data_IF_191276987077
#
_entry.id   IF_191276987077
#
_cell.length_a   1.000
_cell.length_b   1.000
_cell.length_c   1.000
_cell.angle_alpha   90.00
_cell.angle_beta   90.00
_cell.angle_gamma   90.00
#
_symmetry.space_group_name_H-M   'P 1'
#
loop_
_entity.id
_entity.type
_entity.pdbx_description
1 polymer ?
#
# COMPACT_ATOMS: atom_id res chain seq x y z
N UNK A 1 -16.50 -42.16 37.39
CA UNK A 1 -16.76 -43.94 37.58
C UNK A 1 -17.67 -43.73 36.29
N UNK A 2 -17.15 -43.55 35.02
CA UNK A 2 -17.77 -44.73 34.22
C UNK A 2 -16.91 -45.72 33.39
N UNK A 3 -16.93 -47.02 33.80
CA UNK A 3 -15.67 -47.47 33.11
C UNK A 3 -16.74 -48.73 31.50
N UNK A 4 -15.84 -48.56 30.19
CA UNK A 4 -16.26 -49.93 29.60
C UNK A 4 -17.67 -50.61 29.50
N UNK A 5 -17.99 -50.23 28.22
CA UNK A 5 -18.65 -50.91 27.45
C UNK A 5 -17.82 -51.85 26.41
N UNK A 6 -17.92 -53.09 26.33
CA UNK A 6 -17.32 -54.00 25.23
C UNK A 6 -17.36 -53.90 24.04
N UNK A 7 -16.33 -54.47 23.28
CA UNK A 7 -16.57 -54.69 21.31
C UNK A 7 -16.83 -56.47 21.47
N UNK A 8 -18.00 -56.44 20.78
CA UNK A 8 -18.20 -58.06 19.90
C UNK A 8 -17.37 -57.86 18.42
N UNK A 9 -16.69 -58.95 18.33
CA UNK A 9 -15.77 -58.84 16.91
C UNK A 9 -16.67 -59.97 15.84
N UNK A 10 -16.48 -59.72 14.71
CA UNK A 10 -16.10 -60.59 13.68
C UNK A 10 -17.39 -60.62 12.58
N UNK A 11 -16.70 -60.21 11.26
CA UNK A 11 -17.48 -61.24 9.81
C UNK A 11 -18.17 -60.38 8.87
N UNK A 12 -17.13 -59.71 8.07
CA UNK A 12 -17.09 -59.77 6.43
C UNK A 12 -18.63 -59.89 6.04
N UNK A 13 -19.12 -59.32 5.35
CA UNK A 13 -19.61 -58.98 4.25
C UNK A 13 -19.02 -58.06 3.06
N UNK A 14 -18.82 -58.77 1.68
CA UNK A 14 -18.18 -57.74 0.65
C UNK A 14 -19.09 -56.53 -0.19
N UNK A 15 -17.97 -56.07 -0.74
CA UNK A 15 -18.51 -55.25 -1.72
C UNK A 15 -19.76 -54.05 -1.76
N UNK A 16 -19.16 -52.94 -1.46
CA UNK A 16 -19.22 -51.70 -2.46
C UNK A 16 -18.55 -50.52 -2.12
N UNK A 17 -17.40 -50.34 -3.05
CA UNK A 17 -16.58 -49.23 -3.23
C UNK A 17 -18.14 -47.95 -3.58
N UNK A 18 -18.12 -46.99 -2.37
CA UNK A 18 -18.68 -45.82 -2.24
C UNK A 18 -17.85 -44.79 -2.72
N UNK A 19 -17.30 -44.80 -3.00
CA UNK A 19 -15.93 -43.58 -3.58
C UNK A 19 -17.17 -42.68 -3.79
N UNK A 20 -17.36 -41.97 -2.84
CA UNK A 20 -17.94 -40.47 -3.02
C UNK A 20 -16.98 -39.66 -3.81
N UNK A 21 -17.01 -39.35 -4.85
CA UNK A 21 -16.26 -38.04 -5.21
C UNK A 21 -16.08 -36.68 -4.25
N UNK A 22 -14.93 -37.04 -3.77
CA UNK A 22 -14.27 -35.54 -2.79
C UNK A 22 -13.86 -34.81 -4.13
N UNK A 23 -14.38 -33.70 -4.35
CA UNK A 23 -13.69 -32.14 -4.37
C UNK A 23 -12.91 -31.95 -4.76
N UNK A 24 -11.64 -33.13 -5.01
CA UNK A 24 -10.19 -32.64 -5.39
C UNK A 24 -9.82 -31.68 -5.86
N UNK A 25 -10.55 -30.92 -7.08
CA UNK A 25 -10.54 -30.35 -7.42
C UNK A 25 -10.40 -28.89 -6.81
N UNK A 26 -11.29 -28.92 -5.89
CA UNK A 26 -11.15 -27.36 -4.49
C UNK A 26 -10.17 -27.10 -4.02
N UNK A 27 -9.19 -28.03 -3.72
CA UNK A 27 -7.80 -28.05 -3.25
C UNK A 27 -6.93 -28.27 -3.53
N UNK A 28 -6.68 -28.47 -5.06
CA UNK A 28 -5.44 -28.46 -6.03
C UNK A 28 -4.67 -27.41 -6.05
N UNK A 29 -3.56 -26.66 -5.74
CA UNK A 29 -3.09 -25.92 -5.81
C UNK A 29 -2.80 -25.23 -6.80
N UNK A 30 -2.71 -25.86 -8.29
CA UNK A 30 -2.64 -25.89 -9.47
C UNK A 30 -4.14 -24.99 -10.00
N UNK A 31 -5.48 -25.39 -9.17
CA UNK A 31 -6.59 -25.09 -9.26
C UNK A 31 -6.75 -23.78 -8.67
N UNK A 32 -6.31 -23.73 -7.25
CA UNK A 32 -6.60 -22.46 -6.60
C UNK A 32 -5.72 -21.16 -7.44
N UNK A 33 -4.15 -21.66 -8.02
CA UNK A 33 -3.69 -20.54 -8.34
C UNK A 33 -4.26 -19.58 -9.45
N UNK A 34 -5.09 -20.44 -10.20
CA UNK A 34 -5.42 -19.98 -11.55
C UNK A 34 -6.85 -18.88 -11.11
N UNK A 35 -7.86 -19.36 -10.04
CA UNK A 35 -8.59 -19.01 -9.92
C UNK A 35 -8.11 -17.45 -9.27
N UNK A 36 -7.50 -17.30 -7.79
CA UNK A 36 -6.74 -16.10 -7.60
C UNK A 36 -6.17 -15.08 -8.42
N UNK A 37 -5.79 -15.97 -9.28
CA UNK A 37 -4.89 -14.56 -10.67
C UNK A 37 -6.44 -13.89 -11.25
N UNK A 38 -7.20 -14.98 -11.76
CA UNK A 38 -8.03 -14.58 -12.27
C UNK A 38 -8.56 -13.60 -12.14
N UNK A 39 -9.42 -13.98 -10.60
CA UNK A 39 -10.25 -12.87 -9.76
C UNK A 39 -9.15 -11.29 -9.36
N UNK A 40 -7.95 -11.67 -9.03
CA UNK A 40 -7.19 -10.69 -8.75
C UNK A 40 -6.90 -9.55 -9.87
N UNK A 41 -7.12 -10.13 -11.21
CA UNK A 41 -6.67 -9.58 -12.51
C UNK A 41 -8.16 -8.48 -12.99
N UNK A 42 -9.40 -9.27 -12.00
CA UNK A 42 -10.23 -7.93 -12.13
C UNK A 42 -10.16 -6.68 -11.18
N UNK A 43 -9.33 -6.71 -10.67
CA UNK A 43 -9.10 -6.10 -9.46
C UNK A 43 -8.05 -4.70 -10.43
N UNK A 44 -9.41 -4.59 -10.35
CA UNK A 44 -9.05 -2.80 -11.81
C UNK A 44 -9.32 -1.32 -11.08
N UNK A 45 -9.76 -1.31 -10.16
CA UNK A 45 -9.96 -0.28 -9.16
C UNK A 45 -10.09 -0.49 -7.93
N UNK A 46 -10.82 0.46 -6.84
CA UNK A 46 -10.66 0.24 -5.67
C UNK A 46 -12.46 -0.57 -5.17
N UNK A 47 -12.20 -1.91 -5.56
CA UNK A 47 -13.61 -2.82 -5.23
C UNK A 47 -13.38 -3.02 -3.50
N UNK A 48 -13.88 -2.67 -3.14
CA UNK A 48 -14.22 -3.42 -1.57
C UNK A 48 -14.80 -4.74 -1.78
N UNK A 49 -15.90 -5.29 -3.05
CA UNK A 49 -16.45 -6.78 -2.58
C UNK A 49 -15.24 -7.22 -3.36
N UNK A 50 -14.57 -7.20 -4.11
CA UNK A 50 -13.60 -8.00 -4.63
C UNK A 50 -12.03 -8.20 -3.23
N UNK A 51 -11.91 -7.37 -3.07
CA UNK A 51 -10.96 -7.15 -1.79
C UNK A 51 -11.44 -8.33 -0.78
N UNK A 52 -12.64 -8.03 -0.47
CA UNK A 52 -13.03 -8.94 0.39
C UNK A 52 -12.82 -10.55 0.34
N UNK A 53 -13.97 -10.74 -1.08
CA UNK A 53 -13.59 -12.09 -1.60
C UNK A 53 -12.01 -12.70 -1.96
N UNK A 54 -11.28 -11.95 -2.46
CA UNK A 54 -9.67 -12.51 -2.26
C UNK A 54 -9.04 -12.45 -0.74
N UNK A 55 -9.94 -11.88 -0.14
CA UNK A 55 -9.04 -11.97 1.44
C UNK A 55 -9.78 -12.69 2.10
N UNK A 56 -11.29 -13.57 2.08
CA UNK A 56 -11.38 -14.62 2.17
C UNK A 56 -11.10 -16.00 1.61
N UNK A 57 -10.73 -15.71 0.38
CA UNK A 57 -10.09 -17.20 -0.58
C UNK A 57 -8.67 -17.53 0.06
N UNK A 58 -8.01 -16.56 0.20
CA UNK A 58 -6.79 -16.02 1.03
C UNK A 58 -6.39 -17.02 2.67
N UNK A 59 -7.82 -16.59 3.37
CA UNK A 59 -8.08 -17.36 4.56
C UNK A 59 -8.39 -18.25 4.34
N UNK A 60 -8.87 -18.99 3.31
CA UNK A 60 -9.80 -20.62 3.24
C UNK A 60 -8.30 -21.40 2.93
N UNK A 61 -7.48 -20.73 1.71
CA UNK A 61 -6.51 -21.63 1.04
C UNK A 61 -4.96 -21.57 1.48
N UNK A 62 -4.95 -21.00 3.08
CA UNK A 62 -3.71 -20.85 3.84
C UNK A 62 -2.39 -21.82 3.52
N UNK A 63 -2.86 -23.14 3.41
CA UNK A 63 -1.76 -24.14 3.36
C UNK A 63 -0.95 -23.88 1.94
N UNK A 64 -1.64 -23.15 0.87
CA UNK A 64 -1.07 -22.28 -0.26
C UNK A 64 -0.66 -21.19 -0.29
N UNK A 65 -0.42 -20.54 1.11
CA UNK A 65 -0.47 -18.78 1.22
C UNK A 65 1.14 -19.04 0.36
N UNK A 66 2.08 -19.47 -0.23
CA UNK A 66 3.48 -18.83 -0.64
C UNK A 66 2.71 -18.92 -1.75
N UNK A 67 2.27 -19.41 -2.60
CA UNK A 67 1.42 -19.07 -4.09
C UNK A 67 0.36 -17.97 -4.08
N UNK A 68 -0.44 -17.87 -3.45
CA UNK A 68 -1.19 -16.39 -3.47
C UNK A 68 0.17 -15.28 -2.86
N UNK A 69 0.79 -14.87 -2.04
CA UNK A 69 1.96 -14.25 -1.89
C UNK A 69 2.66 -13.77 -3.03
N UNK A 70 3.09 -15.12 -4.05
CA UNK A 70 3.50 -14.60 -5.34
C UNK A 70 2.68 -14.27 -6.38
N UNK A 71 1.34 -14.78 -6.44
CA UNK A 71 0.70 -13.96 -7.52
C UNK A 71 0.24 -12.76 -7.08
N UNK A 72 0.29 -12.02 -5.49
CA UNK A 72 0.11 -10.90 -5.67
C UNK A 72 1.52 -9.77 -5.41
N UNK A 73 2.22 -10.49 -5.11
CA UNK A 73 3.90 -9.44 -5.76
C UNK A 73 3.89 -9.29 -7.55
N UNK A 74 3.49 -10.51 -7.94
CA UNK A 74 3.49 -10.69 -9.24
C UNK A 74 2.79 -9.58 -9.97
N UNK A 75 1.67 -9.33 -9.61
CA UNK A 75 0.58 -8.33 -9.92
C UNK A 75 0.67 -7.09 -9.54
N UNK A 76 1.41 -6.61 -8.42
CA UNK A 76 2.25 -5.58 -7.41
C UNK A 76 3.02 -4.89 -8.39
N UNK A 77 3.71 -5.43 -9.03
CA UNK A 77 4.54 -5.43 -10.00
C UNK A 77 4.61 -4.82 -11.30
N UNK A 78 4.07 -5.68 -11.96
CA UNK A 78 3.27 -6.04 -13.23
C UNK A 78 2.17 -5.00 -13.44
N UNK A 79 1.16 -4.34 -12.55
CA UNK A 79 -0.29 -3.29 -13.03
C UNK A 79 0.39 -2.63 -13.00
N UNK A 80 -0.36 -1.50 -13.99
CA UNK A 80 -0.58 -0.19 -13.80
C UNK A 80 -0.51 0.59 -12.90
N UNK A 81 -0.06 1.59 -13.17
CA UNK A 81 0.45 2.96 -11.85
C UNK A 81 -1.39 2.94 -11.00
N UNK A 82 -2.29 3.12 -11.50
CA UNK A 82 -3.60 2.95 -11.02
C UNK A 82 -4.14 1.56 -10.56
N UNK A 83 -3.88 0.92 -10.72
CA UNK A 83 -3.92 -0.89 -10.02
C UNK A 83 -3.13 -0.83 -8.99
N UNK A 84 -1.98 -0.47 -8.51
CA UNK A 84 -1.39 -0.60 -7.73
C UNK A 84 -1.82 -0.41 -6.10
N UNK A 85 -2.44 0.91 -5.98
CA UNK A 85 -3.07 1.28 -4.67
C UNK A 85 -4.12 -0.14 -4.63
N UNK A 86 -5.33 0.08 -5.10
CA UNK A 86 -5.94 -1.30 -4.73
C UNK A 86 -5.69 -3.01 -4.35
N UNK A 87 -3.98 -3.11 -5.26
CA UNK A 87 -3.51 -4.16 -4.68
C UNK A 87 -2.53 -4.35 -3.27
N UNK A 88 -2.43 -3.03 -3.06
CA UNK A 88 -1.90 -2.80 -1.77
C UNK A 88 -3.23 -2.77 -0.72
N UNK A 89 -4.14 -2.25 -0.97
CA UNK A 89 -5.06 -2.52 -0.26
C UNK A 89 -5.54 -4.08 0.08
N UNK A 90 -5.13 -5.05 -1.10
CA UNK A 90 -5.53 -6.06 -0.65
C UNK A 90 -4.65 -6.78 0.14
N UNK A 91 -3.19 -6.73 0.41
CA UNK A 91 -2.29 -6.81 1.00
C UNK A 91 -2.51 -6.49 2.39
N UNK A 92 -3.00 -5.20 2.41
CA UNK A 92 -3.35 -4.66 3.85
C UNK A 92 -3.98 -5.54 4.42
N UNK A 93 -5.53 -5.64 3.37
CA UNK A 93 -6.70 -6.43 4.14
C UNK A 93 -6.37 -7.95 4.70
N UNK A 94 -5.15 -8.77 3.93
CA UNK A 94 -4.96 -10.45 4.03
C UNK A 94 -3.53 -9.95 5.42
N UNK A 95 -3.20 -9.02 5.39
CA UNK A 95 -2.10 -8.98 6.93
C UNK A 95 -2.81 -8.90 7.58
N UNK A 96 -3.67 -7.92 8.13
CA UNK A 96 -4.91 -7.39 8.95
C UNK A 96 -5.54 -8.67 9.57
N UNK A 97 -6.24 -9.22 8.35
CA UNK A 97 -7.57 -10.10 8.73
C UNK A 97 -6.93 -11.69 8.82
N UNK A 98 -6.49 -12.03 7.75
CA UNK A 98 -5.62 -13.39 7.96
C UNK A 98 -4.24 -13.70 8.30
N UNK A 99 -3.50 -12.35 8.48
CA UNK A 99 -2.03 -12.72 9.24
C UNK A 99 -1.94 -13.74 9.10
N UNK A 100 -0.92 -14.29 10.48
CA UNK A 100 -0.38 -15.40 10.51
C UNK A 100 1.05 -15.57 8.94
N UNK A 101 1.19 -16.86 8.23
CA UNK A 101 2.64 -16.68 7.64
C UNK A 101 2.17 -15.74 6.36
N UNK A 102 1.46 -14.91 6.35
CA UNK A 102 1.31 -13.98 5.32
C UNK A 102 2.00 -12.94 5.51
N UNK A 103 2.16 -12.55 6.28
CA UNK A 103 2.81 -11.21 7.80
C UNK A 103 4.27 -11.49 7.46
N UNK A 104 4.69 -13.06 7.49
CA UNK A 104 6.18 -13.49 7.49
C UNK A 104 6.57 -13.48 5.95
N UNK A 105 5.84 -13.71 4.98
CA UNK A 105 6.07 -13.87 3.93
C UNK A 105 6.04 -12.51 3.32
N UNK A 106 5.00 -11.56 3.27
CA UNK A 106 5.04 -10.32 2.86
C UNK A 106 6.12 -9.50 3.45
N UNK A 107 6.68 -9.70 4.76
CA UNK A 107 8.13 -9.00 5.66
C UNK A 107 9.11 -9.47 4.94
N UNK A 108 9.23 -9.93 3.75
CA UNK A 108 10.63 -10.35 3.14
C UNK A 108 10.63 -9.40 1.61
N UNK A 109 10.13 -9.16 1.38
CA UNK A 109 9.27 -8.22 0.01
C UNK A 109 8.74 -6.91 0.23
N UNK A 110 7.78 -6.81 1.33
CA UNK A 110 7.61 -5.83 1.37
C UNK A 110 7.91 -4.07 1.32
N UNK A 111 9.15 -4.24 1.75
CA UNK A 111 9.74 -2.80 1.16
C UNK A 111 10.38 -2.20 0.21
N UNK A 112 10.87 -3.66 -0.92
CA UNK A 112 10.68 -3.02 -2.26
C UNK A 112 9.26 -3.27 -3.03
N UNK A 113 8.29 -3.94 -2.57
CA UNK A 113 7.09 -3.83 -3.12
C UNK A 113 6.18 -2.38 -3.23
N UNK A 114 6.71 -2.08 -1.89
CA UNK A 114 6.24 -0.81 -1.44
C UNK A 114 7.16 0.36 -2.18
N UNK A 115 7.69 0.35 -2.19
CA UNK A 115 8.71 1.43 -2.47
C UNK A 115 8.66 1.35 -4.77
N UNK A 116 8.81 0.48 -5.10
CA UNK A 116 8.58 0.53 -6.34
C UNK A 116 7.18 0.56 -6.91
N UNK A 117 6.57 0.49 -6.61
CA UNK A 117 4.95 0.90 -6.80
C UNK A 117 4.56 2.20 -6.28
N UNK A 118 5.10 3.00 -5.18
CA UNK A 118 4.85 4.09 -4.24
C UNK A 118 5.87 4.76 -5.96
N UNK A 119 6.81 4.85 -6.12
CA UNK A 119 7.86 5.67 -6.97
C UNK A 119 6.61 6.09 -8.56
N UNK A 120 5.71 5.48 -8.75
CA UNK A 120 4.90 5.38 -10.21
C UNK A 120 3.83 5.81 -9.92
N UNK A 121 3.05 5.64 -8.61
CA UNK A 121 1.78 6.03 -8.81
C UNK A 121 1.79 7.56 -8.53
N UNK A 122 0.74 7.87 -8.65
CA UNK A 122 -0.09 9.96 -8.77
C UNK A 122 0.24 10.18 -7.48
N UNK A 123 -0.05 11.91 -6.82
CA UNK A 123 0.27 12.45 -5.61
C UNK A 123 -1.39 11.63 -4.67
N UNK A 124 -2.18 11.51 -5.39
CA UNK A 124 -3.11 10.80 -4.18
C UNK A 124 -3.35 9.74 -3.67
N UNK A 125 -2.90 8.84 -4.92
CA UNK A 125 -2.26 7.61 -4.59
C UNK A 125 -1.25 7.14 -3.44
N UNK A 126 -0.30 8.29 -3.57
CA UNK A 126 1.25 8.27 -2.58
C UNK A 126 0.72 8.59 -1.32
N UNK A 127 -0.37 9.66 -1.04
CA UNK A 127 -0.69 10.16 0.42
C UNK A 127 -1.88 8.99 0.59
N UNK A 128 -2.55 7.74 0.11
CA UNK A 128 -3.41 6.99 0.32
C UNK A 128 -2.21 5.92 0.96
N UNK A 129 -1.27 5.61 0.25
CA UNK A 129 -0.18 4.49 0.69
C UNK A 129 0.62 5.15 1.65
N UNK A 130 0.58 6.41 1.89
CA UNK A 130 1.49 6.80 3.84
C UNK A 130 0.31 6.65 4.42
N UNK A 131 -1.01 6.90 4.06
CA UNK A 131 -1.96 6.48 5.52
C UNK A 131 -2.00 5.17 5.34
N UNK A 132 -1.63 4.11 4.29
CA UNK A 132 -1.47 2.91 4.69
C UNK A 132 -0.80 2.05 5.94
N UNK A 133 0.87 2.72 5.03
CA UNK A 133 1.62 2.20 6.27
C UNK A 133 2.18 2.73 7.55
N UNK A 134 1.46 4.30 8.21
CA UNK A 134 0.82 4.62 9.11
C UNK A 134 0.31 3.71 10.35
N UNK A 135 -0.61 2.85 9.37
CA UNK A 135 -1.56 2.41 10.00
C UNK A 135 -1.03 1.02 11.19
N UNK A 136 -0.10 0.14 9.98
CA UNK A 136 0.82 -1.31 10.18
C UNK A 136 1.21 -1.33 11.57
N UNK A 137 2.06 -0.09 12.24
CA UNK A 137 2.79 -0.01 13.32
C UNK A 137 1.82 0.08 15.06
N UNK A 138 0.16 0.52 14.67
CA UNK A 138 -0.44 0.32 15.77
C UNK A 138 -2.01 -0.56 15.29
N UNK A 139 -1.49 -1.37 14.65
CA UNK A 139 -3.22 -1.65 14.05
C UNK A 139 -3.98 -3.12 15.06
N UNK A 140 -3.07 -3.80 15.74
CA UNK A 140 -3.55 -4.73 16.98
C UNK A 140 -2.37 -5.06 17.91
N UNK A 141 -1.90 -5.66 16.56
CA UNK A 141 -0.25 -6.51 16.86
C UNK A 141 0.17 -5.56 16.15
N UNK A 142 1.96 -5.49 16.47
CA UNK A 142 2.30 -4.82 15.20
C UNK A 142 2.86 -5.55 14.30
N UNK A 143 2.40 -5.62 12.85
CA UNK A 143 2.70 -6.18 11.73
C UNK A 143 3.84 -6.52 11.28
N UNK A 144 4.81 -5.79 11.60
CA UNK A 144 6.22 -5.99 10.56
C UNK A 144 7.19 -5.22 11.84
N UNK A 145 8.31 -5.91 11.95
CA UNK A 145 9.12 -5.29 12.50
C UNK A 145 9.49 -3.58 12.78
N UNK A 146 9.64 -2.91 13.25
CA UNK A 146 10.07 -1.84 13.48
C UNK A 146 10.85 -1.08 12.22
N UNK A 147 11.88 -1.85 11.99
CA UNK A 147 13.15 -1.82 11.20
C UNK A 147 12.44 -1.78 10.06
N UNK A 148 11.93 -2.40 9.52
CA UNK A 148 11.06 -2.58 8.10
C UNK A 148 10.27 -1.44 7.69
N UNK A 149 9.67 -1.03 8.77
CA UNK A 149 8.38 0.42 8.79
C UNK A 149 9.43 1.83 8.60
N UNK A 150 10.24 1.08 9.12
CA UNK A 150 11.48 2.91 9.29
C UNK A 150 12.48 2.79 7.69
N UNK A 151 12.47 1.98 7.61
CA UNK A 151 13.30 1.78 6.55
C UNK A 151 12.38 2.45 4.73
N UNK A 152 11.05 1.85 5.17
CA UNK A 152 10.37 2.40 4.25
C UNK A 152 10.08 4.53 4.23
N UNK A 153 9.83 4.53 5.64
CA UNK A 153 9.75 5.83 5.99
C UNK A 153 11.03 7.08 5.64
N UNK A 154 12.26 5.84 6.08
CA UNK A 154 13.35 6.83 5.47
C UNK A 154 13.50 6.91 3.52
N UNK A 155 13.26 5.98 3.11
CA UNK A 155 13.43 6.22 2.09
C UNK A 155 12.14 7.16 1.12
N UNK A 156 11.25 7.03 1.70
CA UNK A 156 9.72 7.82 0.94
C UNK A 156 10.63 9.41 1.59
N UNK A 157 11.35 9.94 3.21
CA UNK A 157 11.76 10.71 2.71
C UNK A 157 12.57 11.34 2.17
N UNK A 158 13.59 10.62 1.37
CA UNK A 158 14.69 11.01 0.62
C UNK A 158 13.95 10.92 -0.69
N UNK A 159 13.28 10.25 -1.07
CA UNK A 159 12.31 10.52 -2.15
C UNK A 159 11.84 12.11 -2.66
N UNK A 160 10.70 12.73 -0.84
CA UNK A 160 10.70 13.95 -1.06
C UNK A 160 11.58 15.22 -1.18
N UNK A 161 12.61 14.73 -0.86
CA UNK A 161 13.68 15.77 -0.29
C UNK A 161 14.36 15.71 -1.96
N UNK A 162 14.71 14.88 -2.46
CA UNK A 162 14.85 14.97 -4.30
C UNK A 162 14.04 15.95 -5.20
N UNK A 163 12.59 15.87 -4.67
CA UNK A 163 11.63 16.14 -5.44
C UNK A 163 11.34 18.18 -5.04
N UNK A 164 11.86 18.46 -4.56
CA UNK A 164 12.06 19.98 -3.80
C UNK A 164 13.37 20.65 -4.72
N UNK A 165 13.15 21.50 -5.13
CA UNK A 165 14.10 22.13 -5.86
C UNK A 165 14.51 22.87 -4.87
N UNK A 166 16.01 22.79 -4.90
CA UNK A 166 17.23 23.24 -4.20
C UNK A 166 17.39 24.92 -4.78
N UNK A 167 16.02 25.80 -4.29
CA UNK A 167 16.71 27.10 -4.51
C UNK A 167 17.75 27.39 -3.67
N UNK A 168 19.01 27.26 -3.72
CA UNK A 168 20.29 27.72 -3.25
C UNK A 168 20.12 29.11 -3.51
N UNK A 169 19.65 29.76 -2.51
CA UNK A 169 20.48 31.19 -2.12
C UNK A 169 21.98 31.00 -1.85
N UNK A 170 22.16 31.56 -3.20
CA UNK A 170 24.33 31.60 -3.26
C UNK A 170 24.23 33.50 -2.71
N UNK A 171 24.34 33.17 -1.34
CA UNK A 171 25.38 33.98 -0.84
C UNK A 171 26.38 34.60 -0.69
N UNK A 172 26.61 35.08 -1.28
CA UNK A 172 27.90 35.56 -1.71
C UNK A 172 28.03 36.87 -2.58
N UNK A 173 27.78 37.94 -2.73
CA UNK A 173 28.39 38.71 -2.91
C UNK A 173 29.08 40.10 -2.30
N UNK A 174 29.71 40.45 -1.52
CA UNK A 174 30.08 41.19 -1.07
C UNK A 174 30.64 42.30 -1.42
N UNK A 175 29.87 43.67 -1.62
CA UNK A 175 30.61 45.20 -2.19
C UNK A 175 31.53 45.84 -1.52
N UNK A 176 32.66 46.06 -0.92
CA UNK A 176 33.16 46.56 -0.10
C UNK A 176 33.11 47.79 -1.07
N UNK A 177 33.49 49.00 -0.42
CA UNK A 177 33.42 50.39 -1.09
C UNK A 177 32.67 51.56 -1.70
N UNK A 178 32.12 52.36 -1.23
CA UNK A 178 32.29 53.56 -1.61
C UNK A 178 31.62 54.82 -0.14
N UNK A 179 32.76 55.45 0.09
CA UNK A 179 32.78 56.51 0.73
C UNK A 179 32.11 57.76 0.30
N UNK A 180 31.49 58.87 1.36
CA UNK A 180 30.93 59.76 1.32
C UNK A 180 29.59 61.12 0.44
N UNK A 181 29.05 61.02 1.10
CA UNK A 181 28.26 61.97 1.00
C UNK A 181 28.27 63.11 -0.23
N UNK A 182 27.77 64.34 0.01
CA UNK A 182 26.21 64.95 0.52
C UNK A 182 24.77 65.26 -0.36
N UNK A 183 24.16 65.56 1.02
CA UNK A 183 22.76 66.68 0.87
C UNK A 183 22.78 67.48 -0.08
N UNK A 184 21.90 68.03 -0.84
CA UNK A 184 21.33 69.44 -1.20
C UNK A 184 20.62 69.45 -2.58
N UNK A 185 19.32 69.73 -2.63
CA UNK A 185 18.84 70.79 -2.36
C UNK A 185 17.17 70.64 -2.54
N UNK A 186 16.09 71.57 -3.04
CA UNK A 186 14.61 71.78 -2.21
C UNK A 186 13.64 71.30 -3.17
N UNK A 187 12.42 71.50 -2.40
CA UNK A 187 10.74 71.76 -2.70
C UNK A 187 10.42 72.20 -3.81
N UNK A 188 9.44 72.20 -4.26
CA UNK A 188 8.15 72.44 -4.77
C UNK A 188 6.69 72.06 -4.77
N UNK A 189 6.27 72.69 -4.36
CA UNK A 189 4.59 72.61 -4.20
C UNK A 189 3.71 72.39 -5.75
N UNK A 190 2.58 71.96 -5.63
CA UNK A 190 1.61 71.80 -6.22
C UNK A 190 0.42 70.88 -6.89
N UNK A 191 -0.04 71.16 -6.12
CA UNK A 191 -2.03 70.72 -6.39
C UNK A 191 -2.66 69.65 -6.62
N UNK A 192 -3.37 69.13 -5.73
CA UNK A 192 -4.74 68.73 -5.44
C UNK A 192 -5.27 68.93 -6.86
N UNK A 193 -6.82 67.82 -7.56
CA UNK A 193 -7.69 68.21 -7.33
C UNK A 193 -8.28 66.56 -7.19
N UNK A 194 -9.28 66.75 -6.48
CA UNK A 194 -10.06 65.44 -6.22
C UNK A 194 -11.23 65.33 -7.41
N UNK A 195 -11.77 63.79 -7.00
CA UNK A 195 -12.86 62.93 -7.68
C UNK A 195 -13.16 62.70 -9.81
N UNK A 196 -13.65 61.91 -9.80
CA UNK A 196 -14.99 60.83 -9.50
C UNK A 196 -14.88 59.69 -10.37
N UNK A 197 -15.33 58.38 -9.16
CA UNK A 197 -15.90 57.11 -10.07
C UNK A 197 -17.33 57.61 -10.58
N UNK A 198 -17.67 56.65 -11.52
CA UNK A 198 -18.76 56.12 -11.73
C UNK A 198 -18.92 54.39 -11.81
N UNK A 199 -19.89 54.32 -11.53
CA UNK A 199 -20.30 52.70 -11.60
C UNK A 199 -21.52 52.63 -12.92
N UNK A 200 -21.14 51.17 -13.49
CA UNK A 200 -22.46 51.19 -14.66
C UNK A 200 -23.27 49.95 -14.12
N UNK A 201 -24.14 49.59 -14.01
CA UNK A 201 -25.38 48.81 -13.98
C UNK A 201 -24.68 46.88 -14.59
#
# INVERSE_FOLDING_TARGET
MYQQYQQPNHQSHGARTSSVPQNRDNTDPIHIRQLYKDELATLTFNSKPIITSLTIAAGENVLVCKIIVQIIEDRMRSAPANQKLPTLYLIDSIIKNVGGPYVNLFGRSIVSLFLDAYAVVDSAAKASFEKVLGTWPNWNTQLFPRDTIASIERELQSMHQQRQPQYHQSSMHVNPHFSERPRDAPYQQGQRPMRAVPLHK
#
